data_IF_913816416560
#
_entry.id   IF_913816416560
#
_cell.length_a   1.000
_cell.length_b   1.000
_cell.length_c   1.000
_cell.angle_alpha   90.00
_cell.angle_beta   90.00
_cell.angle_gamma   90.00
#
_symmetry.space_group_name_H-M   'P 1'
#
loop_
_entity.id
_entity.type
_entity.pdbx_description
1 polymer ?
#
# COMPACT_ATOMS: atom_id res chain seq x y z
N UNK A 1 -4.13 -13.80 -3.51
CA UNK A 1 -4.50 -12.59 -2.44
C UNK A 1 -5.80 -12.84 -2.27
N UNK A 2 -7.33 -13.19 -2.82
CA UNK A 2 -8.51 -13.49 -1.79
C UNK A 2 -8.45 -13.91 -0.99
N UNK A 3 -8.07 -15.40 -0.81
CA UNK A 3 -7.74 -16.39 0.69
C UNK A 3 -7.40 -15.18 1.73
N UNK A 4 -5.95 -14.38 1.86
CA UNK A 4 -5.69 -13.97 2.99
C UNK A 4 -6.55 -12.44 3.25
N UNK A 5 -7.10 -12.31 2.05
CA UNK A 5 -8.06 -10.86 2.61
C UNK A 5 -9.20 -11.23 3.21
N UNK A 6 -10.05 -12.45 3.01
CA UNK A 6 -10.98 -13.19 3.58
C UNK A 6 -10.40 -13.60 4.81
N UNK A 7 -9.48 -14.34 5.37
CA UNK A 7 -8.96 -14.52 6.62
C UNK A 7 -8.82 -13.35 7.02
N UNK A 8 -7.99 -12.37 6.77
CA UNK A 8 -7.67 -11.09 7.68
C UNK A 8 -8.58 -10.15 8.04
N UNK A 9 -9.96 -10.06 7.16
CA UNK A 9 -11.23 -9.82 7.48
C UNK A 9 -11.61 -10.04 8.46
N UNK A 10 -12.01 -11.47 8.40
CA UNK A 10 -12.99 -12.30 9.52
C UNK A 10 -11.65 -11.96 10.82
N UNK A 11 -10.46 -11.85 11.05
CA UNK A 11 -9.75 -11.93 12.39
C UNK A 11 -10.06 -10.61 12.91
N UNK A 12 -9.60 -9.50 11.79
CA UNK A 12 -9.78 -7.73 11.97
C UNK A 12 -11.09 -7.64 12.59
N UNK A 13 -12.36 -8.30 12.23
CA UNK A 13 -13.96 -8.07 12.83
C UNK A 13 -13.89 -9.14 14.33
N UNK A 14 -13.44 -9.91 13.92
CA UNK A 14 -12.98 -10.95 15.21
C UNK A 14 -12.60 -9.45 16.59
N UNK A 15 -11.43 -9.41 16.32
CA UNK A 15 -11.32 -8.58 17.27
C UNK A 15 -11.76 -7.58 17.91
N UNK A 16 -12.10 -6.28 16.63
CA UNK A 16 -13.38 -5.29 16.98
C UNK A 16 -14.64 -6.12 17.85
N UNK A 17 -14.86 -7.41 17.64
CA UNK A 17 -15.97 -7.72 18.34
C UNK A 17 -15.42 -8.40 20.08
N UNK A 18 -14.27 -8.20 20.31
CA UNK A 18 -13.77 -8.86 20.97
C UNK A 18 -13.03 -7.90 21.98
N UNK A 19 -12.84 -6.76 21.73
CA UNK A 19 -12.50 -5.70 21.85
C UNK A 19 -13.02 -4.46 22.39
N UNK A 20 -14.71 -4.59 21.55
CA UNK A 20 -16.06 -3.55 21.13
C UNK A 20 -14.63 -1.90 20.59
N UNK A 21 -13.60 -2.38 19.88
CA UNK A 21 -12.91 -1.21 19.35
C UNK A 21 -13.34 -1.23 17.93
N UNK A 22 -13.53 0.62 17.43
CA UNK A 22 -13.37 0.57 15.83
C UNK A 22 -12.47 -0.29 15.11
N UNK A 23 -12.75 -0.56 13.93
CA UNK A 23 -11.84 -0.85 12.75
C UNK A 23 -11.48 0.42 11.98
N UNK A 24 -9.74 0.79 12.17
CA UNK A 24 -9.64 1.96 11.01
C UNK A 24 -8.97 1.36 10.25
N UNK A 25 -9.49 2.03 8.80
CA UNK A 25 -8.71 1.80 7.44
C UNK A 25 -7.47 2.85 7.31
N UNK A 26 -6.03 2.08 7.38
CA UNK A 26 -5.60 3.19 6.96
C UNK A 26 -4.62 2.92 5.57
N UNK A 27 -4.49 4.16 5.23
CA UNK A 27 -4.11 3.96 3.84
C UNK A 27 -3.18 4.86 3.55
N UNK A 28 -1.77 4.50 3.23
CA UNK A 28 -0.70 5.91 3.12
C UNK A 28 -0.04 4.65 1.41
N UNK A 29 0.71 6.23 0.89
CA UNK A 29 1.58 5.36 -0.23
C UNK A 29 3.01 5.44 0.16
N UNK A 30 3.79 4.70 -0.31
CA UNK A 30 5.24 3.87 0.07
C UNK A 30 6.04 3.67 -1.13
N UNK A 31 7.23 4.11 -0.65
CA UNK A 31 8.40 4.04 -2.16
C UNK A 31 9.30 2.66 -1.91
N UNK A 32 9.16 1.59 -2.08
CA UNK A 32 10.30 0.47 -2.22
C UNK A 32 10.85 0.77 -3.29
N UNK A 33 12.24 1.37 -2.68
CA UNK A 33 13.37 1.90 -2.79
C UNK A 33 13.87 1.01 -3.71
N UNK A 34 15.05 0.95 -4.92
CA UNK A 34 16.04 0.04 -5.65
C UNK A 34 17.23 0.40 -5.92
N UNK A 35 18.18 -0.27 -6.40
CA UNK A 35 19.55 0.05 -6.93
C UNK A 35 18.99 1.31 -8.20
N UNK A 36 19.67 2.55 -8.13
CA UNK A 36 19.38 3.42 -9.52
C UNK A 36 20.10 2.19 -10.75
N UNK A 37 19.76 1.81 -11.81
CA UNK A 37 20.39 1.36 -13.15
C UNK A 37 21.31 2.43 -13.54
N UNK A 38 22.53 1.70 -13.30
CA UNK A 38 23.45 2.55 -14.05
C UNK A 38 23.70 3.70 -15.16
N UNK A 39 24.47 4.07 -15.83
CA UNK A 39 24.03 4.86 -17.09
C UNK A 39 24.14 4.18 -18.17
N UNK A 40 24.90 3.05 -17.92
CA UNK A 40 25.68 1.63 -18.66
C UNK A 40 24.25 0.88 -18.92
N UNK A 41 23.02 0.97 -18.04
CA UNK A 41 22.25 0.02 -18.35
C UNK A 41 21.03 -0.18 -19.05
N UNK A 42 21.02 -0.81 -20.47
CA UNK A 42 20.34 -0.86 -21.70
C UNK A 42 19.04 -0.97 -20.96
N UNK A 43 19.07 -2.12 -19.71
CA UNK A 43 17.31 -1.99 -19.66
C UNK A 43 17.25 -1.52 -18.28
N UNK A 44 16.00 -0.84 -17.75
CA UNK A 44 15.66 -0.19 -16.70
C UNK A 44 14.64 -1.18 -16.04
N UNK A 45 14.51 -1.37 -14.75
CA UNK A 45 13.79 -2.24 -13.84
C UNK A 45 12.24 -1.44 -14.66
N UNK A 46 11.25 -2.58 -14.77
CA UNK A 46 10.27 -2.63 -15.56
C UNK A 46 9.20 -1.80 -14.03
N UNK A 47 8.50 -0.52 -14.68
CA UNK A 47 7.53 0.06 -13.64
C UNK A 47 8.25 0.75 -12.25
N UNK A 48 9.30 0.82 -12.42
CA UNK A 48 10.60 1.81 -11.34
C UNK A 48 10.57 3.58 -11.76
N UNK A 49 10.43 4.15 -11.10
CA UNK A 49 10.68 5.56 -11.61
C UNK A 49 11.13 6.16 -10.52
N UNK A 50 11.62 7.52 -10.37
CA UNK A 50 11.64 8.51 -9.86
C UNK A 50 11.21 9.30 -8.88
N UNK A 51 11.24 9.33 -7.35
CA UNK A 51 10.34 10.01 -6.18
C UNK A 51 11.09 10.43 -5.18
N UNK A 52 10.52 11.57 -4.89
CA UNK A 52 11.04 12.22 -3.67
C UNK A 52 11.10 12.09 -2.28
N UNK A 53 11.92 10.98 -2.05
CA UNK A 53 11.68 11.12 -0.47
C UNK A 53 11.71 11.97 0.52
N UNK A 54 10.74 12.30 1.22
CA UNK A 54 10.97 13.70 2.31
C UNK A 54 12.10 13.12 3.52
N UNK A 55 11.59 12.02 4.05
CA UNK A 55 12.50 11.06 4.96
C UNK A 55 14.57 11.50 4.41
N UNK A 56 14.42 10.89 3.29
CA UNK A 56 15.97 11.38 2.67
C UNK A 56 16.32 12.72 2.05
N UNK A 57 15.08 13.87 1.93
CA UNK A 57 15.51 14.96 1.59
C UNK A 57 16.03 14.73 0.04
N UNK A 58 15.64 13.75 -1.04
CA UNK A 58 16.39 13.50 -1.93
C UNK A 58 15.46 12.83 -2.77
N UNK A 59 15.89 12.49 -4.24
CA UNK A 59 14.89 12.02 -5.30
C UNK A 59 15.36 10.13 -5.16
N UNK A 60 14.73 9.57 -4.91
CA UNK A 60 15.15 7.92 -4.75
C UNK A 60 14.53 7.69 -6.03
N UNK A 61 14.89 6.21 -6.40
CA UNK A 61 14.37 5.65 -7.45
C UNK A 61 13.75 4.26 -7.34
N UNK A 62 12.65 3.29 -7.24
CA UNK A 62 12.07 2.67 -6.67
C UNK A 62 10.37 2.67 -7.47
N UNK A 63 9.45 1.33 -7.12
CA UNK A 63 8.53 1.55 -6.94
C UNK A 63 7.24 2.46 -6.06
N UNK A 64 6.82 2.83 -6.25
CA UNK A 64 5.57 3.61 -5.34
C UNK A 64 4.29 2.14 -5.28
N UNK A 65 3.90 2.56 -4.26
CA UNK A 65 2.81 1.59 -3.83
C UNK A 65 1.58 2.39 -2.78
N UNK A 66 0.69 1.70 -3.40
CA UNK A 66 -0.76 2.58 -1.98
C UNK A 66 -0.94 1.47 -1.62
N UNK A 67 -1.19 1.03 0.37
CA UNK A 67 -0.78 0.19 1.08
C UNK A 67 -2.52 0.64 1.71
N UNK A 68 -2.98 -0.60 2.02
CA UNK A 68 -3.92 -0.45 2.77
C UNK A 68 -3.66 -1.07 4.02
N UNK A 69 -4.08 -1.10 5.27
CA UNK A 69 -3.54 -1.65 6.44
C UNK A 69 -5.17 -1.50 7.12
N UNK A 70 -5.57 -2.57 8.05
CA UNK A 70 -6.49 -2.60 9.12
C UNK A 70 -5.94 -2.46 10.22
N UNK A 71 -6.50 -1.89 11.10
CA UNK A 71 -6.52 -2.01 12.63
C UNK A 71 -7.34 -1.62 13.38
N UNK A 72 -7.15 -2.34 14.52
CA UNK A 72 -8.27 -2.32 15.81
C UNK A 72 -7.73 -2.80 17.02
N UNK A 73 -7.88 -1.77 17.81
CA UNK A 73 -6.53 -1.83 19.09
C UNK A 73 -5.58 -2.20 18.54
N UNK A 74 -4.54 -3.14 19.18
CA UNK A 74 -3.38 -3.19 18.77
C UNK A 74 -3.10 -4.36 17.91
N UNK A 75 -4.12 -4.75 16.91
CA UNK A 75 -4.18 -5.72 16.05
C UNK A 75 -4.15 -5.18 14.42
N UNK A 76 -2.97 -5.24 13.97
CA UNK A 76 -2.98 -4.37 12.87
C UNK A 76 -2.19 -5.65 11.95
N UNK A 77 -3.10 -5.11 10.71
CA UNK A 77 -3.03 -6.19 9.61
C UNK A 77 -2.65 -5.79 8.21
N UNK A 78 -1.55 -5.97 7.38
CA UNK A 78 -1.61 -5.48 6.32
C UNK A 78 -2.95 -6.14 5.12
N UNK A 79 -3.23 -5.53 4.56
CA UNK A 79 -4.45 -6.05 3.85
C UNK A 79 -4.80 -5.86 2.63
N UNK A 80 -4.31 -4.75 1.87
CA UNK A 80 -4.24 -4.81 0.07
C UNK A 80 -2.86 -3.81 0.14
N UNK A 81 -2.77 -3.82 -1.31
CA UNK A 81 -1.91 -2.99 -1.95
C UNK A 81 -1.97 -3.09 -3.17
N UNK A 82 -1.68 -1.89 -4.14
CA UNK A 82 -1.64 -1.32 -5.45
C UNK A 82 -0.28 -0.42 -5.72
N UNK A 83 0.06 -1.35 -6.82
CA UNK A 83 1.28 -0.36 -7.45
C UNK A 83 0.56 1.31 -8.19
N UNK A 84 1.39 2.38 -7.87
CA UNK A 84 0.89 3.46 -8.52
C UNK A 84 1.94 3.34 -9.05
N UNK A 85 0.62 4.00 -10.32
CA UNK A 85 1.28 4.43 -12.01
C UNK A 85 0.34 5.90 -12.56
N UNK A 86 1.25 6.56 -12.20
CA UNK A 86 0.90 8.29 -12.53
C UNK A 86 0.45 8.66 -13.74
N UNK A 87 0.77 7.99 -14.67
CA UNK A 87 0.41 7.98 -16.24
C UNK A 87 -0.92 7.10 -15.58
N UNK A 88 -1.53 6.17 -15.14
CA UNK A 88 -3.38 5.74 -15.33
C UNK A 88 -4.01 6.06 -14.42
N UNK A 89 -3.84 6.81 -12.89
CA UNK A 89 -4.85 7.19 -12.07
C UNK A 89 -3.86 7.91 -11.15
N UNK A 90 -4.41 8.44 -10.15
CA UNK A 90 -4.04 9.27 -9.15
C UNK A 90 -4.07 8.61 -7.83
N UNK A 91 -3.40 8.62 -6.67
CA UNK A 91 -3.06 7.84 -5.62
C UNK A 91 -4.50 8.02 -4.89
N UNK A 92 -5.05 9.35 -5.08
CA UNK A 92 -6.62 9.54 -4.04
C UNK A 92 -7.42 8.43 -4.91
N UNK A 93 -7.45 8.44 -6.21
CA UNK A 93 -8.48 7.11 -6.82
C UNK A 93 -7.94 6.17 -6.53
N UNK A 94 -6.55 5.44 -5.98
CA UNK A 94 -6.48 4.32 -5.76
C UNK A 94 -7.04 3.77 -4.15
N UNK A 95 -7.14 5.20 -3.33
CA UNK A 95 -7.68 4.83 -2.29
C UNK A 95 -8.76 4.66 -2.13
N UNK A 96 -9.69 5.57 -3.09
CA UNK A 96 -10.90 4.99 -3.21
C UNK A 96 -11.57 3.97 -3.31
N UNK A 97 -10.66 3.07 -4.57
CA UNK A 97 -11.01 1.93 -4.93
C UNK A 97 -10.74 0.74 -3.76
N UNK A 98 -9.29 0.77 -3.07
CA UNK A 98 -9.48 0.14 -1.81
C UNK A 98 -10.43 0.12 -0.92
N UNK A 99 -10.78 0.99 -0.78
CA UNK A 99 -11.92 1.32 0.25
C UNK A 99 -13.01 1.36 -0.31
N UNK A 100 -13.31 0.92 -1.82
CA UNK A 100 -14.90 0.49 -2.08
C UNK A 100 -14.49 -1.44 -2.10
N UNK A 101 -13.20 -2.02 -1.96
CA UNK A 101 -13.30 -3.34 -2.09
C UNK A 101 -13.22 -4.07 -0.99
N UNK A 102 -13.45 -3.05 -0.33
CA UNK A 102 -13.85 -3.80 1.84
C UNK A 102 -14.73 -4.70 1.24
N UNK A 103 -15.39 -5.60 2.13
CA UNK A 103 -16.18 -6.33 1.86
C UNK A 103 -17.47 -5.07 3.27
N UNK A 104 -18.49 -5.98 2.85
CA UNK A 104 -19.64 -4.94 3.57
C UNK A 104 -20.39 -6.25 3.92
#
# INVERSE_FOLDING_TARGET
MRIIQEKTWKTIRQEAKRTEELIFIIIDDTVCEKTKPSSQAMLSIQGTGFHYSHTKGKQVWGHEMVQQVLRCGDCVIPYDFKRYESEKQSKIQLACELVANLPR
#
